data_IF_837607686089
#
_entry.id   IF_837607686089
#
_cell.length_a   1.000
_cell.length_b   1.000
_cell.length_c   1.000
_cell.angle_alpha   90.00
_cell.angle_beta   90.00
_cell.angle_gamma   90.00
#
_symmetry.space_group_name_H-M   'P 1'
#
loop_
_entity.id
_entity.type
_entity.pdbx_description
1 polymer ?
#
# COMPACT_ATOMS: atom_id res chain seq x y z
N UNK A 1 -13.70 -4.34 -16.78
CA UNK A 1 -14.33 -4.75 -15.39
C UNK A 1 -15.19 -5.13 -15.22
N UNK A 2 -16.15 -6.25 -15.70
CA UNK A 2 -17.67 -6.46 -15.85
C UNK A 2 -17.93 -6.84 -14.87
N UNK A 3 -19.39 -6.41 -14.62
CA UNK A 3 -20.01 -6.31 -13.42
C UNK A 3 -20.38 -7.86 -12.35
N UNK A 4 -20.04 -8.76 -12.98
CA UNK A 4 -19.79 -10.11 -12.47
C UNK A 4 -18.78 -10.58 -11.85
N UNK A 5 -17.32 -9.83 -11.90
CA UNK A 5 -16.25 -9.67 -11.46
C UNK A 5 -16.40 -8.93 -10.20
N UNK A 6 -17.37 -8.16 -9.87
CA UNK A 6 -17.74 -7.86 -8.34
C UNK A 6 -17.92 -8.87 -7.35
N UNK A 7 -18.32 -10.29 -7.89
CA UNK A 7 -19.15 -11.43 -7.33
C UNK A 7 -18.17 -12.05 -7.25
N UNK A 8 -16.79 -12.19 -8.10
CA UNK A 8 -15.78 -13.31 -7.47
C UNK A 8 -14.74 -12.64 -7.04
N UNK A 9 -14.69 -11.43 -6.49
CA UNK A 9 -13.59 -10.85 -6.34
C UNK A 9 -13.79 -10.68 -4.46
N UNK A 10 -12.43 -11.10 -3.50
CA UNK A 10 -12.20 -11.37 -2.37
C UNK A 10 -12.56 -10.13 -1.43
N UNK A 11 -13.67 -10.63 -0.45
CA UNK A 11 -14.33 -9.84 0.77
C UNK A 11 -13.44 -8.86 1.20
N UNK A 12 -12.22 -8.70 1.11
CA UNK A 12 -11.92 -7.49 2.31
C UNK A 12 -10.87 -6.73 1.00
N UNK A 13 -10.24 -7.17 -0.01
CA UNK A 13 -10.03 -6.25 -1.04
C UNK A 13 -11.37 -5.79 -1.70
N UNK A 14 -12.68 -5.92 -1.28
CA UNK A 14 -13.56 -5.75 -2.12
C UNK A 14 -13.91 -4.36 -1.20
N UNK A 15 -14.14 -4.35 -0.03
CA UNK A 15 -14.47 -3.56 1.18
C UNK A 15 -12.87 -2.21 0.93
N UNK A 16 -11.60 -2.74 0.85
CA UNK A 16 -10.83 -1.89 0.56
C UNK A 16 -11.19 -1.06 -0.93
N UNK A 17 -11.24 -1.59 -1.70
CA UNK A 17 -11.44 -1.13 -3.26
C UNK A 17 -12.54 0.15 -3.21
N UNK A 18 -13.39 0.13 -2.64
CA UNK A 18 -14.72 0.87 -1.97
C UNK A 18 -14.44 2.27 -1.38
N UNK A 19 -13.68 1.74 -0.19
CA UNK A 19 -13.33 2.79 0.30
C UNK A 19 -12.11 3.44 -0.24
N UNK A 20 -11.28 2.98 -1.26
CA UNK A 20 -10.23 3.87 -1.65
C UNK A 20 -10.99 4.64 -3.16
N UNK A 21 -11.94 4.18 -3.46
CA UNK A 21 -12.70 4.76 -4.54
C UNK A 21 -13.76 5.91 -3.77
N UNK A 22 -14.06 5.26 -2.48
CA UNK A 22 -14.93 6.46 -2.18
C UNK A 22 -14.40 7.70 -1.87
N UNK A 23 -13.24 7.52 -1.24
CA UNK A 23 -12.55 8.60 -0.49
C UNK A 23 -12.04 9.43 -2.25
N UNK A 24 -11.63 8.86 -2.89
CA UNK A 24 -10.87 9.08 -4.44
C UNK A 24 -12.10 10.10 -4.85
N UNK A 25 -13.27 10.17 -5.18
CA UNK A 25 -14.45 10.55 -5.30
C UNK A 25 -14.87 11.79 -4.23
N UNK A 26 -15.05 11.61 -3.24
CA UNK A 26 -15.02 12.85 -1.91
C UNK A 26 -13.87 13.79 -1.96
N UNK A 27 -12.58 12.82 -2.50
CA UNK A 27 -11.53 14.23 -3.07
C UNK A 27 -11.74 15.14 -4.00
N UNK A 28 -12.03 14.16 -4.91
CA UNK A 28 -12.13 15.13 -6.26
C UNK A 28 -13.37 15.65 -6.56
N UNK A 29 -14.38 15.51 -5.80
CA UNK A 29 -15.43 16.67 -5.81
C UNK A 29 -15.53 17.84 -4.51
N UNK A 30 -14.54 17.76 -4.24
CA UNK A 30 -13.77 18.80 -3.08
C UNK A 30 -14.69 18.79 -2.14
N UNK A 31 -15.00 17.61 -1.48
CA UNK A 31 -16.27 17.43 -0.23
C UNK A 31 -15.23 17.33 1.10
N UNK A 32 -13.95 16.99 0.79
CA UNK A 32 -13.19 16.60 1.53
C UNK A 32 -11.53 17.51 1.19
N UNK A 33 -10.74 18.04 1.65
CA UNK A 33 -9.41 18.57 1.69
C UNK A 33 -8.66 17.11 1.84
N UNK A 34 -7.59 17.23 0.46
CA UNK A 34 -6.68 15.99 0.59
C UNK A 34 -5.56 16.50 1.89
N UNK A 35 -5.14 17.39 2.34
CA UNK A 35 -4.44 17.61 3.49
C UNK A 35 -4.72 17.34 5.17
N UNK A 36 -5.65 17.47 4.75
CA UNK A 36 -7.13 16.83 6.07
C UNK A 36 -6.80 15.22 6.66
N UNK A 37 -6.40 14.64 5.33
CA UNK A 37 -6.09 13.09 4.83
C UNK A 37 -4.99 12.94 5.68
N UNK A 38 -3.80 13.31 5.09
CA UNK A 38 -2.36 13.22 5.33
C UNK A 38 -2.53 13.00 7.03
N UNK A 39 -1.17 12.52 7.32
CA UNK A 39 -1.14 11.91 8.81
C UNK A 39 0.29 12.95 9.17
N UNK A 40 -0.53 13.59 9.81
CA UNK A 40 0.60 14.70 10.80
C UNK A 40 0.69 14.54 12.20
N UNK A 41 1.64 14.13 13.04
CA UNK A 41 1.73 13.73 14.51
C UNK A 41 1.34 14.66 15.51
N UNK A 42 1.72 15.70 14.79
CA UNK A 42 1.41 17.25 15.51
C UNK A 42 -0.30 17.75 15.97
N UNK A 43 -1.19 17.11 14.46
CA UNK A 43 -2.42 17.37 14.87
C UNK A 43 -3.22 16.12 15.61
N UNK A 44 -2.60 15.21 15.65
CA UNK A 44 -2.99 14.59 16.62
C UNK A 44 -3.28 14.77 17.96
N UNK A 45 -2.23 15.47 18.65
CA UNK A 45 -2.33 16.12 19.77
C UNK A 45 -3.72 17.04 20.19
N UNK A 46 -4.40 17.46 18.72
CA UNK A 46 -5.03 18.45 18.45
C UNK A 46 -6.43 17.77 18.41
N UNK A 47 -6.59 16.28 18.96
CA UNK A 47 -7.89 15.82 18.08
C UNK A 47 -7.89 15.12 17.43
N UNK A 48 -7.39 15.45 16.08
CA UNK A 48 -7.51 14.85 15.00
C UNK A 48 -7.21 13.35 14.59
N UNK A 49 -8.16 12.42 15.46
CA UNK A 49 -7.77 10.81 15.66
C UNK A 49 -7.76 10.20 14.21
N UNK A 50 -8.93 10.67 13.65
CA UNK A 50 -9.28 10.12 12.25
C UNK A 50 -8.29 9.76 11.19
N UNK A 51 -7.08 10.85 11.28
CA UNK A 51 -5.49 10.92 10.25
C UNK A 51 -4.71 9.67 10.42
N UNK A 52 -4.92 8.82 11.83
CA UNK A 52 -4.46 7.72 12.14
C UNK A 52 -5.25 6.54 10.66
N UNK A 53 -6.29 6.90 10.23
CA UNK A 53 -6.88 5.92 9.68
C UNK A 53 -6.76 6.29 7.87
N UNK A 54 -7.31 7.56 7.68
CA UNK A 54 -7.71 7.91 6.89
C UNK A 54 -6.62 8.29 6.20
N UNK A 55 -4.89 8.19 6.26
CA UNK A 55 -4.01 8.88 5.24
C UNK A 55 -3.83 7.58 5.13
N UNK A 56 -4.47 5.83 5.32
CA UNK A 56 -3.93 4.76 4.44
C UNK A 56 -5.09 5.14 3.41
N UNK A 57 -5.60 5.40 3.18
CA UNK A 57 -7.18 5.85 1.84
C UNK A 57 -6.71 7.12 1.03
N UNK A 58 -5.70 7.15 1.12
CA UNK A 58 -5.25 8.84 0.35
C UNK A 58 -4.08 8.79 -0.22
N UNK A 59 -3.78 8.69 -1.40
CA UNK A 59 -2.46 8.10 -2.46
C UNK A 59 -1.96 9.79 -2.71
N UNK A 60 -2.65 10.60 -2.47
CA UNK A 60 -2.02 12.01 -3.00
C UNK A 60 -3.52 12.52 -3.83
N UNK A 61 -3.12 13.92 -4.73
CA UNK A 61 -3.94 14.57 -5.64
C UNK A 61 -5.02 13.34 -6.03
N UNK A 62 -6.30 13.93 -6.49
CA UNK A 62 -7.22 12.98 -7.31
C UNK A 62 -6.79 13.52 -9.05
N UNK A 63 -5.45 12.84 -9.15
CA UNK A 63 -4.86 12.37 -10.79
C UNK A 63 -5.12 11.11 -10.86
N UNK A 64 -4.31 10.89 -12.06
CA UNK A 64 -4.03 9.64 -12.81
C UNK A 64 -3.44 8.54 -11.79
N UNK A 65 -2.53 9.29 -11.25
CA UNK A 65 -1.58 8.90 -11.02
C UNK A 65 -1.84 8.23 -9.52
N UNK A 66 -2.55 8.38 -8.55
CA UNK A 66 -3.66 8.21 -7.59
C UNK A 66 -4.48 7.13 -7.62
N UNK A 67 -5.07 7.14 -9.29
CA UNK A 67 -6.06 5.86 -9.75
C UNK A 67 -5.04 4.77 -10.08
N UNK A 68 -4.20 4.87 -10.41
CA UNK A 68 -3.08 3.84 -11.08
C UNK A 68 -2.56 3.31 -9.80
N UNK A 69 -2.29 4.03 -8.43
CA UNK A 69 -2.14 3.49 -7.34
C UNK A 69 -2.76 2.47 -6.87
N UNK A 70 -4.04 2.84 -6.75
CA UNK A 70 -5.13 2.05 -6.26
C UNK A 70 -5.58 0.72 -7.24
N UNK A 71 -5.37 0.94 -8.31
CA UNK A 71 -5.38 0.09 -9.50
C UNK A 71 -4.40 -1.19 -8.87
N UNK A 72 -2.76 -0.72 -8.93
CA UNK A 72 -1.49 -1.69 -8.08
C UNK A 72 -2.26 -1.92 -6.63
N UNK A 73 -3.12 -1.17 -6.05
CA UNK A 73 -3.24 -1.64 -4.72
C UNK A 73 -4.09 -2.99 -4.24
N UNK A 74 -5.24 -2.75 -5.61
CA UNK A 74 -6.25 -3.91 -5.88
C UNK A 74 -5.47 -4.97 -6.48
N UNK A 75 -4.65 -5.31 -7.49
CA UNK A 75 -4.30 -6.41 -7.84
C UNK A 75 -3.46 -7.06 -6.88
N UNK A 76 -2.51 -6.45 -6.21
CA UNK A 76 -1.95 -6.86 -5.56
C UNK A 76 -2.66 -7.32 -4.06
N UNK A 77 -3.54 -6.82 -3.38
CA UNK A 77 -4.24 -6.94 -2.46
C UNK A 77 -5.00 -8.03 -2.74
N UNK A 78 -5.49 -8.45 -4.36
CA UNK A 78 -6.51 -9.52 -4.63
C UNK A 78 -5.78 -10.90 -4.89
N UNK A 79 -4.81 -10.29 -5.15
CA UNK A 79 -3.07 -11.42 -5.23
C UNK A 79 -3.43 -12.21 -4.11
N UNK A 80 -2.66 -11.62 -2.94
CA UNK A 80 -2.72 -11.73 -1.84
C UNK A 80 -3.83 -12.44 -1.21
N UNK A 81 -5.13 -11.99 -1.16
CA UNK A 81 -5.64 -12.69 -0.54
C UNK A 81 -6.29 -14.19 -1.13
N UNK A 82 -6.52 -14.08 -2.61
CA UNK A 82 -6.58 -15.74 -3.13
C UNK A 82 -5.61 -16.44 -2.60
N UNK A 83 -4.85 -16.58 -2.23
CA UNK A 83 -4.01 -17.25 -1.71
C UNK A 83 -4.69 -17.68 -0.25
N UNK A 84 -4.86 -16.81 0.29
CA UNK A 84 -5.73 -16.75 2.02
C UNK A 84 -7.15 -17.81 1.50
N UNK A 85 -7.33 -18.66 0.54
CA UNK A 85 -8.63 -18.88 0.05
C UNK A 85 -10.13 -19.54 0.91
N UNK A 86 -9.38 -19.80 1.90
CA UNK A 86 -10.43 -20.01 3.12
C UNK A 86 -10.40 -18.98 4.17
N UNK A 87 -9.97 -17.99 4.54
CA UNK A 87 -9.41 -17.53 5.76
C UNK A 87 -8.97 -16.55 5.24
N UNK A 88 -10.23 -15.40 4.56
CA UNK A 88 -9.89 -14.15 4.64
C UNK A 88 -9.87 -12.74 6.08
N UNK A 89 -10.06 -13.54 7.26
CA UNK A 89 -9.92 -12.93 8.49
C UNK A 89 -8.02 -13.05 8.40
N UNK A 90 -7.41 -14.15 8.72
CA UNK A 90 -6.18 -14.30 8.13
C UNK A 90 -5.67 -13.32 7.69
N UNK A 91 -6.12 -13.23 6.70
CA UNK A 91 -5.67 -11.87 5.39
C UNK A 91 -5.80 -10.18 5.93
N UNK A 92 -6.67 -10.01 6.58
CA UNK A 92 -7.46 -9.34 6.93
C UNK A 92 -6.39 -8.79 8.51
N UNK A 93 -6.09 -9.48 8.99
CA UNK A 93 -5.24 -9.63 10.92
C UNK A 93 -3.72 -9.08 9.94
N UNK A 94 -3.18 -10.23 8.72
CA UNK A 94 -1.59 -9.28 8.32
C UNK A 94 -1.67 -7.87 7.97
N UNK A 95 -2.80 -7.67 7.09
CA UNK A 95 -3.32 -6.52 6.45
C UNK A 95 -3.52 -4.93 7.62
N UNK A 96 -3.55 -5.26 8.78
CA UNK A 96 -3.71 -4.85 10.04
C UNK A 96 -2.28 -4.83 10.35
N UNK A 97 -2.01 -5.94 10.83
CA UNK A 97 -0.29 -5.90 11.24
C UNK A 97 0.25 -5.25 10.61
N UNK A 98 0.56 -5.42 8.96
CA UNK A 98 1.02 -3.93 8.39
C UNK A 98 0.85 -2.66 7.88
N UNK A 99 -0.28 -2.33 8.44
CA UNK A 99 -0.71 -1.09 8.60
C UNK A 99 -0.15 -0.58 9.83
N UNK A 100 -0.21 -0.98 11.28
CA UNK A 100 0.27 -0.72 12.00
C UNK A 100 1.86 -0.53 12.33
N UNK A 101 2.63 -1.49 11.42
CA UNK A 101 4.03 -1.15 11.70
C UNK A 101 4.55 -0.04 10.44
N UNK A 102 3.55 0.55 9.21
CA UNK A 102 3.87 1.21 8.12
C UNK A 102 3.38 2.86 8.99
N UNK A 103 2.25 3.05 10.40
CA UNK A 103 1.86 3.10 10.83
C UNK A 103 3.41 4.24 12.07
N UNK A 104 3.76 2.96 12.35
CA UNK A 104 4.91 3.14 13.49
C UNK A 104 5.79 3.73 12.94
N UNK A 105 6.42 3.32 11.43
CA UNK A 105 7.28 3.36 10.99
C UNK A 105 6.97 5.26 10.38
N UNK A 106 6.24 5.71 9.69
CA UNK A 106 5.57 7.52 9.93
C UNK A 106 5.76 8.26 10.78
N UNK A 107 5.71 7.28 12.42
CA UNK A 107 6.08 8.42 13.89
C UNK A 107 7.39 8.33 13.92
N UNK A 108 8.25 7.56 13.60
CA UNK A 108 9.85 7.29 13.61
C UNK A 108 10.34 8.16 12.03
N UNK A 109 9.79 8.39 11.14
CA UNK A 109 10.54 9.20 10.21
C UNK A 109 9.99 10.46 9.34
N UNK A 110 8.71 10.88 10.21
CA UNK A 110 7.96 11.95 10.44
C UNK A 110 7.37 12.07 8.47
N UNK A 111 7.64 10.70 7.95
CA UNK A 111 6.64 10.66 6.62
C UNK A 111 5.16 10.85 7.34
N UNK A 112 4.50 11.48 5.93
CA UNK A 112 2.67 11.87 6.32
C UNK A 112 2.15 11.21 5.10
N UNK A 113 2.59 10.35 4.50
CA UNK A 113 1.66 9.16 3.73
C UNK A 113 1.81 7.93 3.94
N UNK A 114 1.27 6.91 4.99
CA UNK A 114 1.12 5.93 5.30
C UNK A 114 0.82 4.72 4.52
N UNK A 115 -0.22 5.43 3.10
CA UNK A 115 -0.35 4.45 1.79
C UNK A 115 0.85 4.11 1.59
N UNK A 116 2.21 4.92 0.87
CA UNK A 116 3.28 4.53 0.10
C UNK A 116 3.54 3.39 0.69
N UNK A 117 4.17 3.71 1.82
CA UNK A 117 5.56 2.28 2.96
C UNK A 117 4.16 1.20 2.61
N UNK A 118 2.96 1.24 3.21
CA UNK A 118 1.94 -0.11 3.12
C UNK A 118 1.63 -0.36 1.70
N UNK A 119 1.62 0.57 0.13
CA UNK A 119 1.58 -0.36 -0.88
C UNK A 119 2.74 -1.15 -1.24
N UNK A 120 3.67 -0.12 -0.99
CA UNK A 120 5.15 -0.56 -1.27
C UNK A 120 5.90 -2.12 -0.55
N UNK A 121 4.88 -2.49 0.66
CA UNK A 121 5.03 -3.78 1.36
C UNK A 121 3.94 -4.73 0.52
N UNK A 122 2.74 -4.49 0.35
CA UNK A 122 2.14 -5.49 -0.14
C UNK A 122 2.66 -5.54 -2.06
N UNK A 123 3.39 -4.45 -2.04
CA UNK A 123 3.66 -4.97 -3.33
C UNK A 123 5.06 -6.34 -3.38
N UNK A 124 6.16 -5.94 -2.68
CA UNK A 124 6.73 -7.35 -1.86
C UNK A 124 6.26 -8.12 -1.91
N UNK A 125 5.66 -8.39 -0.83
CA UNK A 125 4.69 -9.40 -0.47
C UNK A 125 4.55 -10.15 -1.62
N UNK A 126 3.67 -10.07 -2.43
CA UNK A 126 3.24 -10.57 -3.60
C UNK A 126 4.86 -11.39 -4.61
N UNK A 127 5.61 -10.22 -4.63
CA UNK A 127 6.49 -10.62 -5.50
C UNK A 127 7.06 -11.63 -4.41
N UNK A 128 7.37 -11.92 -3.27
CA UNK A 128 8.32 -12.47 -2.78
C UNK A 128 7.62 -13.59 -2.62
N UNK A 129 6.86 -13.71 -2.59
CA UNK A 129 5.53 -15.05 -2.48
C UNK A 129 5.70 -15.84 -3.93
N UNK A 130 5.42 -15.37 -5.32
CA UNK A 130 5.68 -15.51 -6.92
C UNK A 130 7.06 -15.88 -6.87
N UNK A 131 8.09 -16.15 -6.36
CA UNK A 131 9.46 -15.95 -6.31
C UNK A 131 10.07 -15.42 -7.85
N UNK A 132 9.24 -14.25 -7.86
CA UNK A 132 9.65 -13.73 -9.19
C UNK A 132 10.50 -13.03 -9.45
N UNK A 133 11.77 -13.40 -9.75
CA UNK A 133 13.07 -12.03 -10.10
C UNK A 133 12.48 -11.80 -11.46
N UNK A 134 11.60 -10.88 -10.99
CA UNK A 134 11.04 -10.18 -12.54
C UNK A 134 11.78 -8.63 -12.27
N UNK A 135 12.38 -8.76 -13.17
CA UNK A 135 13.09 -7.17 -13.65
C UNK A 135 11.90 -6.21 -14.56
N UNK A 136 11.53 -5.15 -14.08
CA UNK A 136 10.87 -4.01 -14.55
C UNK A 136 11.36 -3.09 -15.42
N UNK A 137 11.18 -2.81 -16.86
CA UNK A 137 11.70 -1.54 -17.47
C UNK A 137 10.52 -0.65 -17.35
N UNK A 138 11.73 0.32 -16.55
CA UNK A 138 10.94 1.67 -16.20
C UNK A 138 11.43 2.94 -17.50
N UNK A 139 12.52 2.65 -17.80
CA UNK A 139 12.67 3.47 -19.22
C UNK A 139 13.49 2.80 -20.15
N UNK A 140 13.46 3.33 -21.14
CA UNK A 140 14.07 2.56 -22.50
C UNK A 140 15.87 2.36 -21.90
N UNK A 141 15.75 1.17 -21.53
CA UNK A 141 17.09 0.45 -21.25
C UNK A 141 17.58 0.31 -19.55
N UNK A 142 16.60 0.62 -18.74
CA UNK A 142 16.53 0.66 -17.44
C UNK A 142 15.69 -0.28 -17.24
N UNK A 143 16.30 -1.36 -16.45
CA UNK A 143 15.83 -2.63 -16.05
C UNK A 143 16.42 -2.25 -14.10
N UNK A 144 14.95 -2.44 -13.60
CA UNK A 144 14.80 -2.65 -11.83
C UNK A 144 14.46 -3.62 -11.59
N UNK A 145 15.01 -4.38 -10.51
CA UNK A 145 13.95 -5.46 -9.49
C UNK A 145 12.54 -4.78 -9.47
N UNK A 146 11.87 -5.68 -9.73
CA UNK A 146 10.06 -5.51 -9.16
C UNK A 146 10.04 -4.14 -7.66
N UNK A 147 10.60 -4.95 -6.79
CA UNK A 147 10.57 -4.26 -5.16
C UNK A 147 10.98 -2.82 -5.33
N UNK A 148 12.35 -2.14 -6.03
CA UNK A 148 12.41 -1.17 -5.91
C UNK A 148 11.89 0.19 -7.63
N UNK A 149 11.25 -1.06 -8.34
CA UNK A 149 10.79 -0.03 -9.21
C UNK A 149 10.03 1.18 -9.01
N UNK A 150 9.50 1.55 -7.63
CA UNK A 150 9.07 2.85 -7.43
C UNK A 150 10.07 3.49 -6.61
N UNK A 151 10.84 2.86 -5.77
CA UNK A 151 12.07 3.80 -5.82
C UNK A 151 12.60 4.34 -6.21
N UNK A 152 13.27 3.60 -7.40
CA UNK A 152 13.70 4.62 -8.37
C UNK A 152 12.83 5.31 -9.39
N UNK A 153 11.63 5.01 -9.37
CA UNK A 153 10.73 6.04 -10.18
C UNK A 153 10.17 7.36 -9.77
N UNK A 154 10.35 7.84 -8.02
CA UNK A 154 10.35 8.43 -6.88
C UNK A 154 11.73 9.45 -6.55
N UNK A 155 12.92 8.25 -7.31
CA UNK A 155 13.83 8.92 -7.39
C UNK A 155 14.33 9.93 -8.75
N UNK A 156 13.74 9.60 -9.50
CA UNK A 156 13.86 10.40 -10.88
C UNK A 156 12.57 10.81 -11.08
N UNK A 157 12.25 11.09 -10.23
CA UNK A 157 10.93 12.25 -10.24
C UNK A 157 11.41 13.95 -9.31
N UNK A 158 12.29 13.52 -8.29
CA UNK A 158 12.70 14.35 -7.66
C UNK A 158 11.80 14.48 -6.03
N UNK A 159 10.91 12.51 -6.06
CA UNK A 159 10.03 13.08 -5.05
C UNK A 159 11.23 11.64 -3.75
N UNK A 160 12.06 12.40 -3.01
CA UNK A 160 12.87 11.53 -2.40
C UNK A 160 12.50 11.12 -0.96
N UNK A 161 11.03 11.59 -0.53
CA UNK A 161 10.17 11.42 0.48
C UNK A 161 9.59 10.15 0.17
N UNK A 162 8.79 10.15 -1.07
CA UNK A 162 8.32 8.67 -1.84
C UNK A 162 9.43 7.43 -1.58
N UNK A 163 10.50 7.67 -2.32
CA UNK A 163 11.43 7.04 -2.40
C UNK A 163 12.31 6.27 -0.96
N UNK A 164 12.21 7.16 0.02
CA UNK A 164 12.11 6.81 0.78
C UNK A 164 11.13 5.64 2.05
N UNK A 165 9.83 6.15 1.68
CA UNK A 165 8.60 5.28 2.11
C UNK A 165 8.88 3.99 1.23
N UNK A 166 9.06 4.23 -0.20
CA UNK A 166 9.11 2.85 -1.01
C UNK A 166 9.90 1.61 -0.38
N UNK A 167 11.26 2.17 0.19
CA UNK A 167 12.33 1.29 0.67
C UNK A 167 11.55 1.04 1.63
N UNK A 168 10.82 1.89 3.10
CA UNK A 168 10.71 1.34 4.52
C UNK A 168 9.48 0.18 4.00
N UNK A 169 8.57 0.45 3.29
CA UNK A 169 7.40 -0.64 2.51
C UNK A 169 8.36 -1.97 2.26
N UNK A 170 9.32 -2.00 1.21
CA UNK A 170 9.83 -2.65 0.76
C UNK A 170 10.51 -4.12 1.94
N UNK A 171 11.52 -3.01 2.83
CA UNK A 171 12.06 -3.37 4.77
C UNK A 171 10.35 -3.94 5.61
N UNK A 172 9.62 -3.47 5.67
CA UNK A 172 8.28 -3.82 6.30
C UNK A 172 7.42 -5.69 5.78
N UNK A 173 7.68 -5.18 4.23
CA UNK A 173 7.37 -6.84 3.36
C UNK A 173 8.56 -7.88 3.75
N UNK A 174 9.32 -7.44 3.90
CA UNK A 174 10.77 -8.42 4.25
C UNK A 174 10.52 -8.92 5.61
N UNK A 175 10.48 -8.08 6.54
CA UNK A 175 10.20 -8.62 7.97
C UNK A 175 8.75 -9.83 7.95
N UNK A 176 7.85 -9.38 7.41
CA UNK A 176 6.24 -9.68 7.49
C UNK A 176 6.72 -11.07 6.59
N UNK A 177 7.35 -11.72 5.35
CA UNK A 177 7.32 -12.26 4.78
C UNK A 177 8.59 -13.29 5.35
N UNK A 178 9.67 -13.05 6.05
CA UNK A 178 10.45 -13.45 6.59
C UNK A 178 9.85 -14.11 7.77
N UNK A 179 8.90 -13.65 8.69
CA UNK A 179 8.23 -14.31 10.01
C UNK A 179 7.24 -15.55 9.34
N UNK A 180 6.97 -15.23 8.39
CA UNK A 180 5.61 -16.29 8.27
C UNK A 180 5.71 -16.92 6.79
N UNK A 181 7.22 -17.17 6.32
CA UNK A 181 7.34 -17.88 5.35
C UNK A 181 8.85 -19.07 5.53
N UNK A 182 9.43 -17.86 6.37
CA UNK A 182 11.06 -18.40 6.49
C UNK A 182 11.15 -18.97 8.06
N UNK A 183 10.71 -18.45 9.04
CA UNK A 183 10.74 -18.59 10.53
C UNK A 183 9.77 -19.44 10.14
N UNK A 184 8.69 -19.67 10.18
CA UNK A 184 7.59 -21.05 10.46
C UNK A 184 7.47 -22.36 9.76
N UNK A 185 8.76 -22.38 8.99
CA UNK A 185 9.55 -23.56 8.47
C UNK A 185 10.22 -24.16 9.59
N UNK A 186 11.01 -23.52 10.48
CA UNK A 186 11.40 -24.32 11.55
C UNK A 186 11.22 -24.46 12.90
N UNK A 187 9.82 -24.23 12.96
CA UNK A 187 8.87 -24.72 14.11
C UNK A 187 7.69 -25.71 13.89
#
# INVERSE_FOLDING_TARGET
MDLNDIHTMPPVTKALLVTYLSVFALVHCQFISGPQLVFIPANIKNGEIWRLISGFFYFGPSDATSIIKILFFYFNSRSLESRYYNDSLKYAKRLLLLAAMALAACFATGLKNPSVPFLAALEYLVQARDQLEVHVRIFIGIEVLQPFHRTLTAAIIGENSLAIASVIGVLLGHIIYFSEDVMSVWY
#
